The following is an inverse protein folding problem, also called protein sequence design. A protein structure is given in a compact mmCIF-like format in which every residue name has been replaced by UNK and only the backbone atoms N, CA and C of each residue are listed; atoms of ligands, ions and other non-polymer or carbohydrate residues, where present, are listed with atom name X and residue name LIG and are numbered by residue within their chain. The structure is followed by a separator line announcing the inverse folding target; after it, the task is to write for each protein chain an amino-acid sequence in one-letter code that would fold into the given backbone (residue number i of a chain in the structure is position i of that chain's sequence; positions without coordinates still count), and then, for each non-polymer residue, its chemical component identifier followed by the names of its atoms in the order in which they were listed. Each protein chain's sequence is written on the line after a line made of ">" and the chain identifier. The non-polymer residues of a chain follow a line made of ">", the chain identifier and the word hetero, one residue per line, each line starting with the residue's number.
data_IF_891035619188
#
_entry.id   IF_891035619188
#
_cell.length_a   1.000
_cell.length_b   1.000
_cell.length_c   1.000
_cell.angle_alpha   90.00
_cell.angle_beta   90.00
_cell.angle_gamma   90.00
#
_symmetry.space_group_name_H-M   'P 1'
#
loop_
_entity.id
_entity.type
_entity.pdbx_description
1 polymer ?
#
# COMPACT_ATOMS: atom_id res chain seq x y z
N UNK A 1 -0.87 7.95 -6.48
CA UNK A 1 -0.34 6.82 -7.17
C UNK A 1 -1.91 6.23 -7.95
N UNK A 2 -1.51 5.52 -9.27
CA UNK A 2 -3.12 5.29 -9.86
C UNK A 2 -3.28 3.90 -9.28
N UNK A 3 -4.52 3.43 -9.24
CA UNK A 3 -5.14 2.29 -9.21
C UNK A 3 -4.28 0.98 -9.64
N UNK A 4 -4.01 1.13 -11.01
CA UNK A 4 -3.02 0.63 -11.64
C UNK A 4 -1.82 -0.13 -11.54
N UNK A 5 -1.27 0.70 -11.13
CA UNK A 5 -0.14 0.65 -11.06
C UNK A 5 0.03 -0.08 -10.15
N UNK A 6 -1.02 -0.19 -8.85
CA UNK A 6 -0.72 -0.74 -7.63
C UNK A 6 -1.51 -1.63 -7.62
N UNK A 7 -1.87 -2.38 -8.98
CA UNK A 7 -2.45 -3.91 -9.25
C UNK A 7 -1.51 -4.39 -9.65
N UNK A 8 -0.54 -3.71 -10.84
CA UNK A 8 0.70 -3.95 -10.93
C UNK A 8 1.86 -4.71 -10.13
N UNK A 9 2.03 -3.75 -9.32
CA UNK A 9 2.82 -4.33 -7.96
C UNK A 9 2.54 -5.69 -7.19
N UNK A 10 0.77 -5.27 -6.76
CA UNK A 10 0.43 -6.43 -6.30
C UNK A 10 0.61 -7.75 -7.11
N UNK A 11 0.32 -7.64 -8.74
CA UNK A 11 0.78 -9.10 -9.09
C UNK A 11 1.93 -9.27 -9.28
N UNK A 12 2.77 -8.75 -9.34
CA UNK A 12 4.07 -9.12 -9.24
C UNK A 12 4.46 -10.07 -7.74
N UNK A 13 4.09 -9.95 -7.02
CA UNK A 13 4.01 -10.52 -5.62
C UNK A 13 2.89 -11.57 -5.58
N UNK A 14 2.63 -12.08 -6.70
CA UNK A 14 1.18 -12.88 -6.50
C UNK A 14 0.00 -12.70 -5.61
N UNK A 15 -0.24 -11.36 -5.44
CA UNK A 15 -1.35 -10.76 -4.41
C UNK A 15 -2.97 -10.65 -5.32
N UNK A 16 -4.04 -11.62 -4.85
CA UNK A 16 -5.28 -11.32 -5.50
C UNK A 16 -5.54 -10.52 -5.34
N UNK A 17 -5.66 -9.19 -6.46
CA UNK A 17 -6.11 -8.09 -6.83
C UNK A 17 -7.43 -7.56 -7.00
N UNK A 18 -8.92 -9.18 -7.12
CA UNK A 18 -9.80 -8.92 -8.01
C UNK A 18 -10.87 -8.69 -7.09
N UNK A 19 -10.84 -8.71 -5.72
CA UNK A 19 -11.74 -8.03 -4.79
C UNK A 19 -10.98 -7.07 -3.89
N UNK A 20 -9.99 -6.68 -3.72
CA UNK A 20 -9.38 -5.59 -3.15
C UNK A 20 -9.67 -4.42 -3.68
N UNK A 21 -10.28 -3.38 -2.74
CA UNK A 21 -9.65 -2.07 -2.88
C UNK A 21 -8.68 -1.24 -2.44
N UNK A 22 -8.61 -0.11 -3.50
CA UNK A 22 -7.02 0.73 -3.48
C UNK A 22 -6.17 0.59 -1.96
N UNK A 23 -6.91 1.15 -0.98
CA UNK A 23 -6.21 0.88 0.51
C UNK A 23 -5.99 -0.69 1.09
N UNK A 24 -6.82 -0.99 0.62
CA UNK A 24 -6.94 -3.09 1.21
C UNK A 24 -5.12 -3.44 0.17
N UNK A 25 -5.18 -3.12 -0.75
CA UNK A 25 -4.36 -3.40 -1.79
C UNK A 25 -2.91 -3.15 -1.41
N UNK A 26 -2.88 -1.89 -0.88
CA UNK A 26 -1.39 -1.08 -0.54
C UNK A 26 -1.03 -1.97 1.00
N UNK A 27 -1.85 -2.07 2.05
CA UNK A 27 -2.04 -3.10 2.85
C UNK A 27 -1.90 -3.74 2.68
N UNK A 28 -1.80 -4.82 2.33
CA UNK A 28 -1.40 -6.14 1.56
C UNK A 28 -0.24 -6.03 0.99
N UNK A 29 0.00 -5.32 0.31
CA UNK A 29 1.64 -5.22 -0.07
C UNK A 29 2.37 -4.62 0.84
N UNK A 30 2.30 -3.92 1.60
CA UNK A 30 2.94 -3.66 3.03
C UNK A 30 2.95 -4.62 3.80
N UNK A 31 2.02 -5.64 3.88
CA UNK A 31 2.29 -6.79 4.68
C UNK A 31 3.48 -7.86 3.86
N UNK A 32 3.20 -7.79 2.54
CA UNK A 32 4.16 -8.84 2.11
C UNK A 32 5.54 -8.58 2.13
N UNK A 33 5.65 -7.18 2.29
CA UNK A 33 7.01 -6.51 2.13
C UNK A 33 7.42 -6.09 3.97
N UNK A 34 6.93 -7.15 4.47
CA UNK A 34 7.22 -6.97 6.04
C UNK A 34 7.20 -5.61 6.45
N UNK A 35 6.48 -4.65 6.02
CA UNK A 35 6.21 -3.43 6.94
C UNK A 35 4.93 -3.57 7.85
N UNK A 36 4.51 -2.31 8.19
CA UNK A 36 3.59 -1.81 8.49
C UNK A 36 2.22 -1.99 8.28
N UNK A 37 1.47 -2.26 8.72
CA UNK A 37 0.22 -2.06 6.99
C UNK A 37 -0.70 -0.26 7.31
N UNK A 38 0.19 0.21 7.73
CA UNK A 38 -0.20 2.10 7.83
C UNK A 38 -0.51 2.49 7.07
N UNK A 39 -0.86 2.36 5.80
CA UNK A 39 -2.00 3.00 4.61
C UNK A 39 -2.96 3.35 5.33
N UNK A 40 -3.86 4.52 4.99
CA UNK A 40 -4.94 5.22 5.08
C UNK A 40 -5.35 4.95 7.01
N UNK A 41 -4.53 4.63 8.17
CA UNK A 41 -4.51 4.51 9.40
C UNK A 41 -4.64 5.97 9.67
N UNK A 42 -4.71 7.24 9.48
CA UNK A 42 -4.94 8.39 10.00
C UNK A 42 -2.90 8.75 10.97
N UNK A 43 -2.72 7.71 10.61
CA UNK A 43 -0.71 7.78 10.90
C UNK A 43 -0.06 7.90 10.39
N UNK A 44 -0.33 8.38 8.86
CA UNK A 44 0.72 9.48 8.07
C UNK A 44 1.69 10.46 8.92
N UNK A 45 1.14 11.28 9.52
CA UNK A 45 2.00 12.37 10.11
C UNK A 45 2.86 12.14 10.64
N UNK A 46 2.71 10.69 11.51
CA UNK A 46 3.69 10.49 12.71
C UNK A 46 4.75 8.87 12.13
N UNK A 47 4.42 8.60 11.28
CA UNK A 47 5.14 7.56 10.66
C UNK A 47 6.54 7.40 10.33
N UNK A 48 7.05 9.11 9.72
CA UNK A 48 8.25 9.06 9.56
C UNK A 48 9.58 8.27 8.51
N UNK A 49 8.55 7.10 7.92
CA UNK A 49 8.61 6.41 6.66
C UNK A 49 9.15 7.67 5.52
N UNK A 50 10.38 7.60 5.13
CA UNK A 50 10.49 8.92 4.13
C UNK A 50 10.28 8.77 2.79
N UNK A 51 10.87 7.03 2.69
CA UNK A 51 11.17 6.04 1.73
C UNK A 51 10.02 5.23 1.51
N UNK A 52 8.95 5.74 1.75
CA UNK A 52 7.20 4.61 1.50
C UNK A 52 7.06 5.19 -0.18
N UNK A 53 6.96 4.35 -0.53
CA UNK A 53 6.29 4.62 -1.90
C UNK A 53 5.14 4.80 -2.41
N UNK A 54 4.23 4.88 -1.26
CA UNK A 54 2.68 5.17 -0.84
C UNK A 54 2.90 6.28 0.30
N UNK A 55 3.50 6.92 0.43
CA UNK A 55 3.42 8.75 1.47
C UNK A 55 2.91 9.58 0.94
N UNK A 56 3.19 9.45 -0.62
CA UNK A 56 2.08 10.83 -1.31
C UNK A 56 0.93 10.52 -1.29
N UNK A 57 0.20 9.30 -0.91
CA UNK A 57 -0.95 8.68 -1.56
C UNK A 57 -1.84 8.61 0.08
N UNK A 58 -0.55 8.74 1.52
CA UNK A 58 -1.33 8.25 2.53
C UNK A 58 -1.80 9.43 3.37
N UNK A 59 -3.32 9.24 3.38
CA UNK A 59 -4.23 10.26 4.05
C UNK A 59 -4.57 9.65 5.43
#
# INVERSE_FOLDING_TARGET
>A
MRVQDIREIAQRMAIPTSKLKKGELIRVIQRTEGNRQCFDSGQSGQCGQRECLWADDCN
#
